data_IF_814980533264
#
_entry.id   IF_814980533264
#
_cell.length_a   1.000
_cell.length_b   1.000
_cell.length_c   1.000
_cell.angle_alpha   90.00
_cell.angle_beta   90.00
_cell.angle_gamma   90.00
#
_symmetry.space_group_name_H-M   'P 1'
#
loop_
_entity.id
_entity.type
_entity.pdbx_description
1 polymer ?
#
# COMPACT_ATOMS: atom_id res chain seq x y z
N UNK A 1 21.17 0.48 -1.68
CA UNK A 1 20.01 1.20 -1.49
C UNK A 1 19.54 2.33 -0.52
N UNK A 2 20.06 3.62 -0.16
CA UNK A 2 20.00 4.55 0.93
C UNK A 2 18.26 4.77 1.61
N UNK A 3 18.14 4.15 2.68
CA UNK A 3 16.95 3.65 3.70
C UNK A 3 15.95 5.39 3.77
N UNK A 4 17.11 6.15 3.67
CA UNK A 4 16.20 7.69 3.51
C UNK A 4 16.10 8.26 2.68
N UNK A 5 16.19 7.85 1.36
CA UNK A 5 16.21 7.97 -0.48
C UNK A 5 14.27 7.16 -0.32
N UNK A 6 14.44 6.44 -0.03
CA UNK A 6 13.36 5.56 -0.34
C UNK A 6 12.56 6.00 0.93
N UNK A 7 12.55 6.17 2.18
CA UNK A 7 11.16 7.23 3.01
C UNK A 7 10.73 8.07 2.23
N UNK A 8 11.54 9.21 1.98
CA UNK A 8 11.39 10.27 1.50
C UNK A 8 10.46 10.17 0.13
N UNK A 9 10.73 8.89 -0.73
CA UNK A 9 10.23 9.28 -1.68
C UNK A 9 8.79 8.53 -1.31
N UNK A 10 8.75 7.72 -0.56
CA UNK A 10 7.16 7.44 -0.17
C UNK A 10 6.40 8.11 0.65
N UNK A 11 7.70 9.47 1.34
CA UNK A 11 6.45 10.43 2.27
C UNK A 11 6.20 11.42 0.77
N UNK A 12 6.66 11.50 -0.43
CA UNK A 12 5.86 12.68 -1.68
C UNK A 12 5.12 11.90 -2.14
N UNK A 13 5.07 10.35 -2.55
CA UNK A 13 3.94 9.48 -3.26
C UNK A 13 2.91 9.67 -2.46
N UNK A 14 2.92 9.19 -0.85
CA UNK A 14 2.28 8.65 0.12
C UNK A 14 1.59 10.30 0.18
N UNK A 15 2.09 11.42 0.14
CA UNK A 15 1.23 13.05 0.01
C UNK A 15 0.50 13.04 -1.42
N UNK A 16 0.68 12.55 -2.28
CA UNK A 16 0.28 12.57 -3.96
C UNK A 16 -0.87 11.82 -3.99
N UNK A 17 -0.86 10.55 -3.09
CA UNK A 17 -2.10 9.38 -3.55
C UNK A 17 -3.07 9.22 -2.29
N UNK A 18 -2.66 9.82 -1.47
CA UNK A 18 -3.36 9.64 -0.25
C UNK A 18 -4.41 10.23 0.15
N UNK A 19 -5.16 11.60 -0.48
CA UNK A 19 -6.26 12.19 -0.32
C UNK A 19 -6.86 11.42 -1.59
N UNK A 20 -6.52 10.92 -3.17
CA UNK A 20 -7.04 9.96 -3.59
C UNK A 20 -7.94 8.98 -3.53
N UNK A 21 -6.67 8.18 -2.81
CA UNK A 21 -7.18 6.88 -2.19
C UNK A 21 -8.30 6.72 -1.26
N UNK A 22 -8.44 7.72 0.04
CA UNK A 22 -9.13 7.89 0.82
C UNK A 22 -10.37 8.18 -0.27
N UNK A 23 -10.71 8.95 -0.80
CA UNK A 23 -11.75 9.69 -1.56
C UNK A 23 -12.02 8.11 -2.51
N UNK A 24 -11.70 7.54 -2.84
CA UNK A 24 -12.04 6.02 -3.46
C UNK A 24 -12.68 4.86 -2.72
N UNK A 25 -11.69 4.97 -1.46
CA UNK A 25 -12.68 3.77 -0.74
C UNK A 25 -13.34 3.98 0.13
N UNK A 26 -13.62 5.43 0.51
CA UNK A 26 -14.69 5.95 1.62
C UNK A 26 -15.93 6.03 0.55
N UNK A 27 -16.15 6.35 -0.79
CA UNK A 27 -17.14 6.69 -1.90
C UNK A 27 -17.94 5.31 -1.65
N UNK A 28 -17.68 4.38 -0.91
CA UNK A 28 -18.65 3.10 -0.68
C UNK A 28 -19.45 3.19 0.52
N UNK A 29 -18.92 4.52 1.23
CA UNK A 29 -19.35 4.60 2.36
C UNK A 29 -19.11 3.46 3.96
N UNK A 30 -18.68 2.21 3.27
CA UNK A 30 -17.93 1.36 3.82
C UNK A 30 -17.44 1.66 4.91
N UNK A 31 -16.09 2.64 4.98
CA UNK A 31 -15.35 2.50 5.90
C UNK A 31 -15.56 4.54 6.28
N UNK A 32 -15.35 5.05 7.12
CA UNK A 32 -14.87 6.26 7.39
C UNK A 32 -13.38 6.82 7.28
N UNK A 33 -13.33 7.87 7.21
CA UNK A 33 -12.21 8.51 6.91
C UNK A 33 -11.40 7.89 7.43
N UNK A 34 -11.32 7.50 8.74
CA UNK A 34 -10.14 7.06 10.20
C UNK A 34 -9.69 5.55 9.38
N UNK A 35 -10.84 5.41 9.56
CA UNK A 35 -10.43 3.98 8.43
C UNK A 35 -9.65 3.47 7.68
N UNK A 36 -10.11 4.53 6.72
CA UNK A 36 -9.46 4.58 5.03
C UNK A 36 -8.58 5.52 5.28
N UNK A 37 -7.95 6.08 6.21
CA UNK A 37 -6.71 6.68 6.63
C UNK A 37 -5.62 5.20 6.95
N UNK A 38 -6.02 4.55 8.66
CA UNK A 38 -5.52 3.61 8.38
C UNK A 38 -5.21 2.40 7.78
N UNK A 39 -6.33 2.17 7.00
CA UNK A 39 -5.96 1.02 5.48
C UNK A 39 -4.55 1.65 4.49
N UNK A 40 -4.44 3.03 4.36
CA UNK A 40 -3.44 3.88 3.50
C UNK A 40 -1.86 3.72 4.11
N UNK A 41 -1.98 3.82 5.54
CA UNK A 41 -0.71 4.20 6.28
C UNK A 41 -0.27 2.34 6.47
N UNK A 42 -1.46 1.22 6.38
CA UNK A 42 -1.25 0.51 6.33
C UNK A 42 -0.64 -0.30 5.13
N UNK A 43 -0.86 -0.26 3.80
CA UNK A 43 -0.27 -0.76 2.37
C UNK A 43 0.79 0.09 2.30
N UNK A 44 0.74 0.99 2.56
CA UNK A 44 2.71 1.77 2.10
C UNK A 44 3.48 0.92 2.61
N UNK A 45 3.24 1.10 4.40
CA UNK A 45 4.30 0.42 5.33
C UNK A 45 4.37 -1.15 4.87
N UNK A 46 3.39 -2.21 4.52
CA UNK A 46 3.30 -2.92 3.44
C UNK A 46 4.40 -3.50 2.92
N UNK A 47 4.06 -2.23 1.73
CA UNK A 47 4.72 -1.78 0.06
C UNK A 47 6.16 -1.93 0.29
N UNK A 48 6.82 -0.66 1.89
CA UNK A 48 8.06 -0.93 2.08
C UNK A 48 8.74 -2.08 2.87
N UNK A 49 8.08 -2.53 3.51
CA UNK A 49 8.28 -4.00 4.22
C UNK A 49 9.10 -4.99 3.20
N UNK A 50 8.07 -5.22 1.63
CA UNK A 50 7.89 -6.26 1.34
C UNK A 50 9.30 -5.98 -0.22
N UNK A 51 9.34 -4.40 -0.29
CA UNK A 51 10.66 -3.66 -0.99
C UNK A 51 11.75 -4.53 -0.70
N UNK A 52 11.55 -3.86 0.69
CA UNK A 52 13.29 -4.21 1.98
C UNK A 52 13.62 -5.78 1.88
N UNK A 53 12.83 -6.32 1.87
CA UNK A 53 13.06 -8.02 2.00
C UNK A 53 13.55 -8.56 0.47
N UNK A 54 13.15 -8.07 -0.67
CA UNK A 54 13.08 -8.30 -1.71
C UNK A 54 14.38 -7.60 -2.65
N UNK A 55 14.61 -6.15 -2.21
CA UNK A 55 16.33 -6.33 -2.40
C UNK A 55 17.40 -6.81 -1.59
N UNK A 56 16.90 -6.82 -0.55
CA UNK A 56 17.73 -8.07 0.61
C UNK A 56 18.44 -8.99 -0.01
N UNK A 57 16.95 -9.95 -0.62
CA UNK A 57 16.95 -11.37 -0.91
C UNK A 57 17.62 -11.94 -2.02
N UNK A 58 17.61 -10.90 -3.66
CA UNK A 58 18.17 -11.10 -4.43
C UNK A 58 16.90 -12.21 -5.33
N UNK A 59 16.44 -11.68 -4.86
CA UNK A 59 14.80 -13.10 -5.35
C UNK A 59 14.24 -12.89 -6.32
N UNK A 60 14.42 -13.71 -7.56
CA UNK A 60 13.74 -13.57 -8.64
C UNK A 60 12.16 -13.94 -8.99
N UNK A 61 11.39 -14.65 -7.51
CA UNK A 61 10.28 -14.16 -7.64
C UNK A 61 9.42 -13.15 -6.89
N UNK A 62 10.16 -12.15 -6.74
CA UNK A 62 9.61 -10.75 -5.88
C UNK A 62 8.27 -10.29 -6.84
N UNK A 63 7.94 -10.82 -8.15
CA UNK A 63 6.69 -10.49 -8.78
C UNK A 63 5.42 -11.54 -8.57
N UNK A 64 5.58 -12.54 -8.10
CA UNK A 64 5.35 -13.70 -7.15
C UNK A 64 4.32 -13.11 -6.15
N UNK A 65 5.55 -12.95 -5.07
CA UNK A 65 5.04 -12.28 -4.08
C UNK A 65 4.34 -11.17 -4.07
N UNK A 66 4.59 -9.93 -4.85
CA UNK A 66 3.93 -9.13 -5.14
C UNK A 66 2.27 -9.11 -5.55
N UNK A 67 2.58 -9.61 -6.60
CA UNK A 67 1.17 -10.32 -6.83
C UNK A 67 -0.17 -10.92 -6.44
N UNK A 68 0.88 -11.75 -5.45
CA UNK A 68 0.29 -12.73 -4.17
C UNK A 68 -0.40 -11.26 -3.01
N UNK A 69 0.16 -10.15 -2.59
CA UNK A 69 -0.12 -9.31 -1.59
C UNK A 69 -1.34 -8.54 -2.29
N UNK A 70 -0.88 -7.70 -3.63
CA UNK A 70 -1.83 -6.90 -4.36
C UNK A 70 -3.32 -7.58 -4.29
N UNK A 71 -3.36 -8.92 -4.73
CA UNK A 71 -4.30 -9.95 -4.83
C UNK A 71 -5.31 -9.90 -3.58
N UNK A 72 -4.70 -9.90 -2.16
CA UNK A 72 -4.63 -9.93 -1.12
C UNK A 72 -5.63 -8.74 -0.60
N UNK A 73 -5.02 -7.43 -0.93
CA UNK A 73 -5.41 -6.27 -0.16
C UNK A 73 -6.28 -6.07 -1.56
N UNK A 74 -6.67 -6.32 -2.67
CA UNK A 74 -7.58 -5.95 -3.37
C UNK A 74 -9.10 -6.70 -3.16
N UNK A 75 -8.87 -8.11 -2.88
CA UNK A 75 -9.84 -8.93 -2.06
C UNK A 75 -10.49 -8.68 -1.41
N UNK A 76 -9.36 -8.04 0.15
CA UNK A 76 -10.58 -7.08 0.98
C UNK A 76 -10.80 -6.15 0.94
N UNK A 77 -10.10 -5.26 0.10
CA UNK A 77 -10.73 -4.04 -0.19
C UNK A 77 -12.13 -4.27 -1.26
N UNK A 78 -12.41 -4.83 -1.83
CA UNK A 78 -13.70 -5.51 -2.63
C UNK A 78 -15.05 -5.43 -1.65
N UNK A 79 -14.77 -5.66 -0.23
CA UNK A 79 -15.73 -6.26 0.67
C UNK A 79 -15.85 -4.95 0.68
N UNK A 80 -15.36 -3.90 0.62
CA UNK A 80 -15.68 -2.15 1.00
C UNK A 80 -16.10 -1.09 0.41
N UNK A 81 -16.25 -2.08 -1.01
CA UNK A 81 -16.37 -1.62 -2.25
C UNK A 81 -17.73 -1.76 -3.09
N UNK A 82 -18.31 -2.44 -2.23
CA UNK A 82 -19.45 -3.19 -3.20
C UNK A 82 -20.78 -3.03 -2.45
#
# INVERSE_FOLDING_TARGET
>A
MDESITGRLLEKISKSCREKYIAEITKSGALSREEAEAVFYFQINGCLALNRLLVRGKRSDWVKIQNAVDSFIKAGMAQFTS
#
